data_IF_393247004506
#
_entry.id   IF_393247004506
#
_cell.length_a   1.000
_cell.length_b   1.000
_cell.length_c   1.000
_cell.angle_alpha   90.00
_cell.angle_beta   90.00
_cell.angle_gamma   90.00
#
_symmetry.space_group_name_H-M   'P 1'
#
loop_
_entity.id
_entity.type
_entity.pdbx_description
1 polymer ?
#
# COMPACT_ATOMS: atom_id res chain seq x y z
N UNK A 1 -27.20 13.12 -0.54
CA UNK A 1 -26.09 12.04 -1.78
C UNK A 1 -25.15 12.24 -0.91
N UNK A 2 -24.54 11.57 0.36
CA UNK A 2 -23.18 12.17 0.56
C UNK A 2 -21.93 12.21 -0.43
N UNK A 3 -21.09 12.66 -0.62
CA UNK A 3 -20.31 13.35 -1.47
C UNK A 3 -19.14 12.22 -1.29
N UNK A 4 -18.84 10.98 -1.82
CA UNK A 4 -17.52 10.04 -1.42
C UNK A 4 -15.95 11.19 -2.15
N UNK A 5 -16.06 12.31 -1.09
CA UNK A 5 -14.47 12.99 -1.08
C UNK A 5 -13.55 12.25 -0.58
N UNK A 6 -13.18 11.30 -1.24
CA UNK A 6 -11.70 10.34 -0.82
C UNK A 6 -11.49 9.44 -1.88
N UNK A 7 -11.74 9.59 -3.23
CA UNK A 7 -10.94 8.38 -4.07
C UNK A 7 -9.91 8.39 -4.53
N UNK A 8 -9.23 7.19 -4.04
CA UNK A 8 -7.38 7.34 -4.73
C UNK A 8 -7.53 6.51 -5.96
N UNK A 9 -6.64 6.81 -6.82
CA UNK A 9 -6.62 5.22 -8.00
C UNK A 9 -4.90 4.65 -7.51
N UNK A 10 -4.69 3.31 -7.59
CA UNK A 10 -3.35 2.66 -7.30
C UNK A 10 -3.34 2.05 -8.74
N UNK A 11 -2.56 1.99 -9.31
CA UNK A 11 -1.52 1.11 -10.49
C UNK A 11 -1.93 0.06 -10.11
N UNK A 12 -2.49 -0.88 -11.61
CA UNK A 12 -2.23 -2.17 -11.55
C UNK A 12 -1.05 -2.33 -12.57
N UNK A 13 0.24 -2.85 -12.02
CA UNK A 13 1.44 -2.72 -12.43
C UNK A 13 2.14 -4.45 -13.11
N UNK A 14 1.88 -5.37 -13.03
CA UNK A 14 1.87 -6.54 -12.97
C UNK A 14 0.74 -7.65 -13.61
N UNK A 15 0.66 -8.39 -14.39
CA UNK A 15 0.03 -9.39 -14.68
C UNK A 15 -0.14 -10.41 -13.79
N UNK A 16 0.46 -10.46 -12.79
CA UNK A 16 -0.65 -11.39 -11.55
C UNK A 16 -1.37 -10.38 -10.59
N UNK A 17 -0.88 -8.98 -10.62
CA UNK A 17 -2.40 -8.30 -9.80
C UNK A 17 -3.70 -7.62 -10.61
N UNK A 18 -3.30 -7.77 -11.96
CA UNK A 18 -4.67 -8.31 -12.77
C UNK A 18 -5.33 -9.47 -12.65
N UNK A 19 -4.13 -10.56 -12.68
CA UNK A 19 -5.40 -11.99 -12.36
C UNK A 19 -5.87 -12.24 -11.50
N UNK A 20 -5.14 -11.73 -9.77
CA UNK A 20 -6.09 -11.06 -8.99
C UNK A 20 -6.85 -10.73 -8.60
N UNK A 21 -7.17 -10.12 -9.63
CA UNK A 21 -8.28 -8.65 -9.30
C UNK A 21 -9.37 -9.61 -10.26
N UNK A 22 -9.26 -10.29 -11.23
CA UNK A 22 -10.07 -11.32 -11.91
C UNK A 22 -10.58 -12.17 -11.09
N UNK A 23 -9.70 -13.50 -10.38
CA UNK A 23 -9.76 -13.74 -9.66
C UNK A 23 -11.06 -13.41 -8.28
N UNK A 24 -11.03 -12.38 -7.64
CA UNK A 24 -11.97 -11.60 -6.84
C UNK A 24 -12.74 -10.92 -7.17
N UNK A 25 -12.95 -10.99 -8.61
CA UNK A 25 -14.65 -10.36 -9.12
C UNK A 25 -14.92 -11.59 -9.63
N UNK A 26 -14.73 -12.79 -9.66
CA UNK A 26 -15.03 -13.86 -9.61
C UNK A 26 -15.77 -14.37 -8.18
N UNK A 27 -15.10 -14.47 -7.30
CA UNK A 27 -15.36 -15.00 -5.92
C UNK A 27 -16.56 -13.71 -5.20
N UNK A 28 -16.36 -12.13 -5.33
CA UNK A 28 -17.27 -11.31 -4.83
C UNK A 28 -18.58 -11.37 -5.95
N UNK A 29 -18.66 -11.92 -6.96
CA UNK A 29 -19.49 -12.17 -8.22
C UNK A 29 -20.44 -10.41 -8.45
N UNK A 30 -19.61 -9.65 -8.44
CA UNK A 30 -19.82 -7.95 -8.17
C UNK A 30 -20.19 -7.31 -7.14
N UNK A 31 -20.61 -8.10 -6.09
CA UNK A 31 -20.92 -7.19 -5.25
C UNK A 31 -19.47 -7.12 -4.11
N UNK A 32 -19.38 -7.05 -2.61
CA UNK A 32 -18.71 -6.90 -1.84
C UNK A 32 -17.85 -8.24 -1.33
N UNK A 33 -16.58 -7.80 -0.93
CA UNK A 33 -15.56 -8.55 -0.63
C UNK A 33 -16.10 -9.22 1.31
N UNK A 34 -16.94 -8.41 1.83
CA UNK A 34 -17.78 -8.85 3.10
C UNK A 34 -18.94 -10.01 2.36
N UNK A 35 -19.24 -10.94 2.90
CA UNK A 35 -20.33 -12.16 2.57
C UNK A 35 -21.72 -11.09 3.25
N UNK A 36 -22.87 -11.95 2.04
CA UNK A 36 -24.36 -10.58 2.72
C UNK A 36 -24.58 -10.94 3.94
N UNK A 37 -24.26 -12.01 4.17
CA UNK A 37 -24.45 -12.70 5.97
C UNK A 37 -24.04 -12.01 7.11
N UNK A 38 -22.62 -10.89 6.65
CA UNK A 38 -21.71 -11.39 7.50
C UNK A 38 -21.87 -9.22 7.83
N UNK A 39 -21.66 -8.87 9.17
CA UNK A 39 -21.34 -7.36 9.27
C UNK A 39 -19.82 -7.04 9.11
N UNK A 40 -19.46 -6.00 8.93
CA UNK A 40 -17.94 -5.61 9.04
C UNK A 40 -16.81 -6.13 10.19
N UNK A 41 -18.08 -6.27 11.09
CA UNK A 41 -17.31 -6.30 12.13
C UNK A 41 -17.28 -8.18 12.57
N UNK A 42 -17.80 -8.78 11.99
CA UNK A 42 -18.04 -10.11 11.97
C UNK A 42 -16.77 -10.15 10.79
N UNK A 43 -16.80 -10.10 9.74
CA UNK A 43 -16.16 -9.99 8.87
C UNK A 43 -14.33 -9.85 9.20
N UNK A 44 -14.52 -8.64 9.95
CA UNK A 44 -13.02 -8.12 10.45
C UNK A 44 -12.83 -9.59 10.99
N UNK A 45 -13.37 -9.70 12.51
CA UNK A 45 -12.83 -11.01 13.17
C UNK A 45 -12.31 -12.18 12.32
N UNK A 46 -12.99 -12.25 11.50
CA UNK A 46 -12.58 -13.89 10.72
C UNK A 46 -11.47 -13.32 9.87
N UNK A 47 -11.32 -11.91 9.13
CA UNK A 47 -10.00 -12.03 8.43
C UNK A 47 -8.48 -11.94 9.35
N UNK A 48 -8.81 -11.75 10.55
CA UNK A 48 -7.96 -11.21 11.60
C UNK A 48 -7.38 -12.82 12.29
N UNK A 49 -8.70 -13.68 12.24
CA UNK A 49 -8.28 -15.03 12.59
C UNK A 49 -7.38 -15.94 11.51
N UNK A 50 -7.91 -15.58 10.25
CA UNK A 50 -7.44 -16.32 9.09
C UNK A 50 -5.96 -15.87 8.62
N UNK A 51 -5.75 -14.68 8.83
CA UNK A 51 -4.58 -14.31 9.10
C UNK A 51 -3.75 -14.43 10.06
N UNK A 52 -3.95 -14.64 11.25
CA UNK A 52 -3.05 -15.25 12.01
C UNK A 52 -2.57 -16.06 12.49
N UNK A 53 -3.88 -17.14 11.52
CA UNK A 53 -3.48 -18.95 11.46
C UNK A 53 -2.09 -18.74 10.27
N UNK A 54 -2.16 -18.23 9.56
CA UNK A 54 -1.16 -18.20 8.34
C UNK A 54 -0.21 -17.67 8.54
N UNK A 55 0.29 -17.19 9.95
CA UNK A 55 1.79 -16.85 10.41
C UNK A 55 1.77 -15.19 10.37
N UNK A 56 0.77 -14.72 10.22
CA UNK A 56 0.44 -13.43 9.69
C UNK A 56 0.66 -12.65 11.15
N UNK A 57 0.97 -11.52 11.42
CA UNK A 57 1.14 -10.75 12.16
C UNK A 57 1.00 -9.33 11.87
N UNK A 58 0.71 -8.23 12.46
CA UNK A 58 0.42 -6.74 12.73
C UNK A 58 0.26 -6.65 10.72
N UNK A 59 -0.62 -6.96 9.82
CA UNK A 59 -1.24 -6.71 8.64
C UNK A 59 -0.69 -5.09 7.89
N UNK A 60 -0.28 -4.66 8.14
CA UNK A 60 0.40 -3.49 8.13
C UNK A 60 1.50 -3.77 6.95
N UNK A 61 2.46 -4.55 7.40
CA UNK A 61 3.72 -4.62 7.22
C UNK A 61 3.48 -5.46 5.47
N UNK A 62 2.20 -5.68 4.63
CA UNK A 62 1.94 -5.59 3.50
C UNK A 62 1.88 -4.22 2.58
N UNK A 63 1.71 -3.37 3.38
CA UNK A 63 1.61 -1.76 2.89
C UNK A 63 2.98 -1.12 3.13
N UNK A 64 3.55 -1.84 4.31
CA UNK A 64 5.24 -1.13 4.16
C UNK A 64 5.90 -1.62 2.71
N UNK A 65 5.52 -3.01 2.32
CA UNK A 65 6.29 -3.35 1.52
C UNK A 65 6.21 -3.07 -0.03
N UNK A 66 4.81 -2.91 0.21
CA UNK A 66 4.09 -2.05 -0.67
C UNK A 66 5.11 -0.93 -1.45
N UNK A 67 4.83 -0.09 -0.15
CA UNK A 67 5.87 0.98 -0.38
C UNK A 67 7.33 1.28 -0.59
N UNK A 68 7.74 0.48 0.24
CA UNK A 68 9.10 0.10 -0.17
C UNK A 68 9.48 -0.44 -1.80
N UNK A 69 8.96 -1.23 -2.19
CA UNK A 69 8.86 -2.13 -3.25
C UNK A 69 8.70 -0.71 -4.57
N UNK A 70 7.44 0.05 -4.14
CA UNK A 70 6.94 0.89 -4.93
C UNK A 70 8.33 1.86 -5.15
N UNK A 71 8.75 2.55 -4.16
CA UNK A 71 10.10 3.43 -3.72
C UNK A 71 11.38 3.11 -4.71
N UNK A 72 11.79 1.53 -4.30
CA UNK A 72 12.67 1.19 -5.51
C UNK A 72 12.43 1.24 -6.93
N UNK A 73 11.81 1.06 -7.46
CA UNK A 73 10.93 1.24 -8.36
C UNK A 73 10.83 2.71 -9.45
N UNK A 74 10.76 3.43 -8.63
CA UNK A 74 10.55 4.87 -8.97
C UNK A 74 12.31 5.54 -9.17
N UNK A 75 12.83 5.39 -7.90
CA UNK A 75 14.16 5.94 -7.48
C UNK A 75 15.55 4.87 -8.35
N UNK A 76 15.26 3.84 -8.63
CA UNK A 76 16.26 2.62 -8.49
C UNK A 76 17.08 2.56 -7.25
N UNK A 77 16.31 2.67 -6.23
CA UNK A 77 17.36 2.75 -4.60
C UNK A 77 16.61 2.11 -3.40
N UNK A 78 16.86 1.34 -2.87
CA UNK A 78 16.26 0.92 -1.69
C UNK A 78 15.91 2.71 -0.79
N UNK A 79 14.86 2.62 -0.04
CA UNK A 79 14.46 3.93 1.34
C UNK A 79 15.21 3.45 2.20
N UNK A 80 15.32 4.24 3.47
CA UNK A 80 16.11 4.08 4.55
C UNK A 80 15.35 2.59 5.47
N UNK A 81 14.31 2.80 5.50
CA UNK A 81 13.51 1.74 6.38
C UNK A 81 13.82 0.37 5.81
N UNK A 82 14.76 -0.18 4.39
CA UNK A 82 14.75 -1.20 3.78
C UNK A 82 16.67 -1.49 4.04
N UNK A 83 17.58 -0.20 4.66
CA UNK A 83 18.68 0.07 4.20
C UNK A 83 19.73 0.67 3.72
N UNK A 84 18.68 1.54 3.02
CA UNK A 84 19.20 2.05 2.16
C UNK A 84 19.84 3.48 2.78
N UNK A 85 20.44 4.48 1.56
CA UNK A 85 21.28 6.14 2.26
C UNK A 85 19.63 6.64 3.02
N UNK A 86 20.35 6.94 4.13
CA UNK A 86 19.24 8.67 4.61
C UNK A 86 18.97 9.53 4.15
N UNK A 87 18.26 10.30 3.86
CA UNK A 87 17.61 11.24 3.24
C UNK A 87 18.74 12.27 3.47
N UNK A 88 19.16 12.54 4.51
CA UNK A 88 20.13 13.78 4.89
C UNK A 88 21.58 13.62 3.48
N UNK A 89 21.94 12.06 3.62
CA UNK A 89 23.46 11.71 2.72
C UNK A 89 22.98 11.67 1.38
N UNK A 90 21.35 11.89 0.69
CA UNK A 90 21.34 12.27 -0.63
C UNK A 90 21.87 13.04 -1.39
N UNK A 91 22.44 13.12 -2.38
CA UNK A 91 23.03 14.23 -3.67
C UNK A 91 21.76 15.46 -3.59
N UNK A 92 21.69 16.16 -4.04
CA UNK A 92 20.63 17.40 -4.21
C UNK A 92 19.64 16.54 -5.43
N UNK A 93 20.41 16.57 -6.29
CA UNK A 93 19.65 15.57 -7.81
C UNK A 93 18.71 14.21 -7.14
N UNK A 94 19.50 13.54 -6.21
CA UNK A 94 18.94 12.08 -5.34
C UNK A 94 17.52 12.64 -4.45
N UNK A 95 18.14 13.68 -4.07
CA UNK A 95 16.86 14.44 -2.84
C UNK A 95 15.62 14.86 -3.87
N UNK A 96 15.91 15.33 -4.70
CA UNK A 96 14.33 15.46 -5.87
C UNK A 96 13.93 14.31 -6.28
N UNK A 97 14.47 13.28 -6.76
CA UNK A 97 13.80 12.20 -6.62
C UNK A 97 13.23 11.46 -5.51
N UNK A 98 13.72 11.20 -4.58
CA UNK A 98 13.36 10.72 -2.96
C UNK A 98 12.25 11.21 -2.92
N UNK A 99 12.21 12.89 -2.93
CA UNK A 99 10.76 14.02 -3.08
C UNK A 99 9.29 13.49 -3.92
N UNK A 100 9.86 13.23 -4.94
CA UNK A 100 8.65 13.22 -6.09
C UNK A 100 8.48 11.43 -5.66
N UNK A 101 9.28 10.99 -5.29
CA UNK A 101 8.72 9.11 -5.33
C UNK A 101 8.06 9.07 -3.75
N UNK A 102 8.29 9.82 -3.18
CA UNK A 102 7.49 9.81 -1.94
C UNK A 102 6.02 10.51 -1.76
N UNK A 103 6.01 11.51 -2.82
CA UNK A 103 4.77 12.32 -3.18
C UNK A 103 3.99 11.25 -3.87
N UNK A 104 4.68 10.21 -4.56
CA UNK A 104 3.46 9.54 -5.52
C UNK A 104 2.98 8.36 -4.71
N UNK A 105 3.70 8.09 -3.37
CA UNK A 105 3.78 7.10 -2.77
C UNK A 105 3.01 7.21 -1.71
N UNK A 106 2.81 8.46 -0.84
CA UNK A 106 1.29 9.06 -0.68
C UNK A 106 -0.12 9.36 -0.99
N UNK A 107 0.19 9.33 -2.13
CA UNK A 107 -1.49 9.38 -3.13
C UNK A 107 -1.88 8.07 -3.11
N UNK A 108 -0.97 7.37 -3.85
CA UNK A 108 -1.48 6.25 -3.96
C UNK A 108 -1.83 5.05 -2.94
N UNK A 109 -1.18 5.72 -1.88
CA UNK A 109 -1.82 5.03 -0.26
C UNK A 109 -2.57 5.69 0.27
N UNK A 110 -3.34 6.99 -0.07
CA UNK A 110 -4.52 7.57 0.15
C UNK A 110 -3.80 9.00 1.14
N UNK A 111 -2.96 9.23 0.95
CA UNK A 111 -2.13 10.18 2.04
C UNK A 111 -1.86 11.48 1.49
N UNK A 112 -2.17 12.56 2.05
CA UNK A 112 -1.70 14.09 0.94
C UNK A 112 -1.02 14.71 1.14
N UNK A 113 0.43 13.58 2.54
CA UNK A 113 1.01 14.49 2.59
C UNK A 113 2.23 13.42 2.70
N UNK A 114 3.53 13.85 1.74
CA UNK A 114 5.14 12.82 2.10
C UNK A 114 5.24 12.73 3.21
N UNK A 115 4.88 13.60 4.61
CA UNK A 115 5.45 13.14 6.07
C UNK A 115 4.69 11.89 6.37
N UNK A 116 3.53 11.32 6.30
CA UNK A 116 3.56 10.25 6.10
C UNK A 116 4.07 8.60 5.81
N UNK A 117 4.64 8.97 4.80
CA UNK A 117 5.45 8.17 4.09
C UNK A 117 6.88 7.91 5.20
N UNK A 118 7.23 8.45 6.19
CA UNK A 118 8.06 8.51 7.18
C UNK A 118 8.09 7.07 7.72
N UNK A 119 6.88 7.25 7.90
CA UNK A 119 6.18 5.61 8.71
C UNK A 119 6.68 4.27 7.83
N UNK A 120 6.53 4.44 6.25
CA UNK A 120 6.63 3.36 5.74
C UNK A 120 8.31 2.94 4.81
N UNK A 121 8.80 4.08 4.87
CA UNK A 121 9.97 4.46 3.87
C UNK A 121 11.25 4.62 4.97
N UNK A 122 11.41 5.29 6.26
CA UNK A 122 11.74 5.98 7.00
C UNK A 122 12.23 7.10 6.75
N UNK A 123 13.79 7.80 7.31
CA UNK A 123 14.65 9.48 6.53
C UNK A 123 15.60 8.79 6.69
#
# INVERSE_FOLDING_TARGET
MARITGVRSIPIRTDEQRQLLEEVRELAKGGSLIPAELNYVQQLRRYEHQTARAGFSKLHGLRHGYAQRRYQELTGSTCPAAGGPATRDLTPEQRATDTEARLTISRELGHSREAITAVYLGR
#
